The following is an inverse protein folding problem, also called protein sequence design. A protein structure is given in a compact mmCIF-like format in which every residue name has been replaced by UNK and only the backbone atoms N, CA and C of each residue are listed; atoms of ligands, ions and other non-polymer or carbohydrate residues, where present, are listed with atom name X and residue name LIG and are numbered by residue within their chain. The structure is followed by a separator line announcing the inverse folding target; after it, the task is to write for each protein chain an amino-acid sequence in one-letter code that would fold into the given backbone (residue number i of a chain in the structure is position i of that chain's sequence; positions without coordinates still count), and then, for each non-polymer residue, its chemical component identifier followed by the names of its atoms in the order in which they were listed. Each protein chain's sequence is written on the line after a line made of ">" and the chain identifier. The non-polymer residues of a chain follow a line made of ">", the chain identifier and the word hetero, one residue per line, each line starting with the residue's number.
data_IF_041054117820
#
_entry.id   IF_041054117820
#
_cell.length_a   1.000
_cell.length_b   1.000
_cell.length_c   1.000
_cell.angle_alpha   90.00
_cell.angle_beta   90.00
_cell.angle_gamma   90.00
#
_symmetry.space_group_name_H-M   'P 1'
#
loop_
_entity.id
_entity.type
_entity.pdbx_description
1 polymer ?
#
# COMPACT_ATOMS: atom_id res chain seq x y z
N UNK A 1 -9.92 -21.97 -19.17
CA UNK A 1 -10.30 -20.62 -18.74
C UNK A 1 -8.79 -19.77 -19.18
N UNK A 2 -7.71 -20.41 -19.28
CA UNK A 2 -6.88 -19.01 -19.92
C UNK A 2 -6.58 -19.58 -21.39
N UNK A 3 -6.76 -20.64 -21.92
CA UNK A 3 -7.15 -20.92 -23.39
C UNK A 3 -7.77 -19.67 -24.22
N UNK A 4 -8.23 -18.70 -23.92
CA UNK A 4 -10.06 -18.16 -24.88
C UNK A 4 -9.52 -17.07 -24.52
N UNK A 5 -8.56 -16.08 -24.04
CA UNK A 5 -9.05 -14.71 -23.85
C UNK A 5 -7.32 -14.09 -24.26
N UNK A 6 -6.83 -13.26 -25.40
CA UNK A 6 -5.89 -12.68 -26.02
C UNK A 6 -5.29 -12.07 -24.95
N UNK A 7 -6.03 -11.33 -23.76
CA UNK A 7 -5.31 -10.04 -22.76
C UNK A 7 -4.87 -11.38 -22.08
N UNK A 8 -5.38 -12.42 -21.37
CA UNK A 8 -4.70 -13.30 -20.46
C UNK A 8 -3.63 -13.89 -21.11
N UNK A 9 -3.43 -14.17 -22.40
CA UNK A 9 -1.94 -14.62 -22.62
C UNK A 9 -0.86 -14.17 -22.72
N UNK A 10 -1.22 -12.57 -23.08
CA UNK A 10 -0.12 -11.16 -23.62
C UNK A 10 0.32 -11.33 -21.79
N UNK A 11 -0.59 -11.40 -20.71
CA UNK A 11 0.19 -10.69 -19.25
C UNK A 11 0.82 -12.15 -18.90
N UNK A 12 0.07 -13.10 -19.53
CA UNK A 12 1.33 -14.51 -18.84
C UNK A 12 2.34 -14.33 -19.32
N UNK A 13 2.39 -14.08 -20.57
CA UNK A 13 3.57 -14.04 -21.60
C UNK A 13 4.70 -12.44 -21.48
N UNK A 14 4.00 -12.26 -20.31
CA UNK A 14 4.91 -10.87 -19.81
C UNK A 14 5.01 -9.60 -20.75
N UNK A 15 4.26 -9.99 -21.66
CA UNK A 15 3.87 -8.49 -22.56
C UNK A 15 2.73 -7.45 -21.87
N UNK A 16 3.12 -5.91 -22.21
CA UNK A 16 2.67 -4.93 -21.63
C UNK A 16 0.90 -4.82 -22.13
N UNK A 17 0.43 -4.66 -21.31
CA UNK A 17 -1.13 -4.61 -21.54
C UNK A 17 -1.37 -3.17 -21.52
N UNK A 18 -2.23 -2.75 -22.39
CA UNK A 18 -2.40 -0.88 -21.91
C UNK A 18 -4.12 -0.64 -20.78
N UNK A 19 -4.31 0.64 -20.18
CA UNK A 19 -5.38 0.24 -19.46
C UNK A 19 -6.59 0.48 -20.58
N UNK A 20 -6.52 0.28 -21.54
CA UNK A 20 -7.87 -0.05 -21.99
C UNK A 20 -7.99 -1.33 -22.26
N UNK A 21 -6.98 -2.36 -22.44
CA UNK A 21 -7.43 -3.76 -22.72
C UNK A 21 -7.49 -4.36 -21.58
N UNK A 22 -7.14 -3.46 -20.00
CA UNK A 22 -7.31 -4.06 -18.71
C UNK A 22 -8.90 -3.85 -18.17
N UNK A 23 -9.61 -2.89 -18.60
CA UNK A 23 -11.03 -2.24 -18.73
C UNK A 23 -11.91 -3.76 -19.18
N UNK A 24 -11.37 -3.88 -20.73
CA UNK A 24 -12.32 -4.60 -21.37
C UNK A 24 -11.68 -6.56 -20.76
N UNK A 25 -11.06 -6.37 -20.30
CA UNK A 25 -10.18 -8.08 -19.56
C UNK A 25 -11.34 -8.08 -18.79
N UNK A 26 -11.33 -6.45 -17.40
CA UNK A 26 -11.71 -7.01 -15.99
C UNK A 26 -13.57 -6.89 -16.35
N UNK A 27 -14.30 -6.09 -17.37
CA UNK A 27 -15.33 -6.05 -17.70
C UNK A 27 -16.42 -7.68 -18.59
N UNK A 28 -14.98 -8.15 -19.17
CA UNK A 28 -15.28 -10.08 -20.08
C UNK A 28 -15.39 -10.78 -18.41
N UNK A 29 -14.42 -10.29 -17.41
CA UNK A 29 -14.62 -11.21 -16.43
C UNK A 29 -15.39 -11.41 -15.35
N UNK A 30 -16.04 -10.12 -15.22
CA UNK A 30 -16.86 -9.68 -14.59
C UNK A 30 -18.67 -10.01 -15.34
N UNK A 31 -18.78 -10.13 -16.16
CA UNK A 31 -19.70 -11.00 -17.23
C UNK A 31 -19.60 -12.21 -16.82
N UNK A 32 -18.65 -12.99 -17.07
CA UNK A 32 -17.87 -14.88 -17.12
C UNK A 32 -18.91 -14.94 -14.88
N UNK A 33 -18.27 -14.01 -14.56
CA UNK A 33 -18.13 -14.00 -12.73
C UNK A 33 -18.66 -12.79 -12.15
N UNK A 34 -19.77 -12.60 -12.28
CA UNK A 34 -20.17 -11.32 -11.78
C UNK A 34 -19.83 -10.52 -10.14
N UNK A 35 -19.42 -11.74 -9.49
CA UNK A 35 -18.98 -11.59 -7.87
C UNK A 35 -17.43 -11.38 -8.29
N UNK A 36 -16.73 -11.67 -9.08
CA UNK A 36 -15.21 -11.10 -9.03
C UNK A 36 -15.19 -9.75 -9.41
N UNK A 37 -15.04 -9.02 -8.87
CA UNK A 37 -14.85 -7.24 -8.75
C UNK A 37 -13.43 -6.81 -8.61
N UNK A 38 -13.14 -5.92 -9.07
CA UNK A 38 -11.92 -4.78 -8.18
C UNK A 38 -12.11 -4.80 -6.80
N UNK A 39 -13.30 -4.24 -6.66
CA UNK A 39 -13.69 -3.89 -5.20
C UNK A 39 -13.41 -5.44 -3.88
N UNK A 40 -13.67 -6.13 -4.79
CA UNK A 40 -13.26 -7.23 -3.50
C UNK A 40 -12.04 -8.27 -3.70
N UNK A 41 -11.48 -7.98 -5.17
CA UNK A 41 -9.84 -8.48 -4.83
C UNK A 41 -9.46 -7.22 -4.13
N UNK A 42 -9.57 -6.51 -4.05
CA UNK A 42 -8.99 -4.83 -3.38
C UNK A 42 -8.94 -5.46 -1.91
N UNK A 43 -10.31 -5.78 -1.25
CA UNK A 43 -10.65 -6.27 0.30
C UNK A 43 -9.93 -7.72 0.49
N UNK A 44 -9.39 -8.47 -0.25
CA UNK A 44 -9.68 -9.85 -0.21
C UNK A 44 -7.79 -9.75 -0.16
N UNK A 45 -7.05 -9.20 -0.60
CA UNK A 45 -5.42 -8.66 -0.86
C UNK A 45 -5.09 -7.97 -0.01
N UNK A 46 -6.31 -7.48 0.67
CA UNK A 46 -5.64 -6.13 1.06
C UNK A 46 -4.89 -4.80 0.94
N UNK A 47 -4.75 -5.00 -0.40
CA UNK A 47 -4.03 -3.95 -1.49
C UNK A 47 -4.93 -2.79 -1.86
N UNK A 48 -5.50 -2.07 -1.21
CA UNK A 48 -6.39 -0.72 -1.71
C UNK A 48 -6.05 0.20 -3.06
N UNK A 49 -5.17 0.36 -3.65
CA UNK A 49 -4.39 0.91 -4.85
C UNK A 49 -4.21 0.45 -6.13
N UNK A 50 -4.13 -1.52 -5.75
CA UNK A 50 -3.57 -2.11 -6.65
C UNK A 50 -4.94 -1.97 -7.70
N UNK A 51 -3.98 -2.03 -8.87
CA UNK A 51 -4.77 -2.44 -10.15
C UNK A 51 -5.03 -3.46 -10.67
N UNK A 52 -5.90 -3.75 -11.17
CA UNK A 52 -6.89 -5.37 -11.42
C UNK A 52 -5.54 -6.03 -12.54
N UNK A 53 -4.61 -5.12 -13.10
CA UNK A 53 -3.80 -6.50 -14.19
C UNK A 53 -2.89 -6.83 -13.21
N UNK A 54 -2.16 -5.96 -11.81
CA UNK A 54 -1.67 -6.56 -10.57
C UNK A 54 -2.44 -7.72 -10.10
N UNK A 55 -3.36 -7.30 -9.91
CA UNK A 55 -4.15 -8.76 -8.99
C UNK A 55 -4.20 -10.28 -9.73
N UNK A 56 -4.09 -9.40 -11.51
CA UNK A 56 -4.62 -11.13 -12.64
C UNK A 56 -2.98 -11.33 -12.47
N UNK A 57 -1.77 -10.54 -12.59
CA UNK A 57 -0.66 -10.91 -12.56
C UNK A 57 -0.42 -12.15 -11.62
N UNK A 58 -0.80 -11.62 -9.93
CA UNK A 58 -0.61 -12.64 -8.92
C UNK A 58 -1.02 -13.73 -8.80
N UNK A 59 -2.69 -13.66 -9.16
CA UNK A 59 -3.39 -15.00 -9.56
C UNK A 59 -2.62 -16.08 -10.38
N UNK A 60 -1.85 -15.10 -11.74
CA UNK A 60 -1.39 -16.20 -12.40
C UNK A 60 -0.27 -16.40 -12.00
N UNK A 61 0.05 -16.37 -11.21
CA UNK A 61 1.97 -16.51 -10.02
C UNK A 61 2.93 -15.73 -10.93
N UNK A 62 3.13 -14.80 -11.78
CA UNK A 62 3.72 -14.15 -12.42
C UNK A 62 4.28 -12.81 -11.29
N UNK A 63 3.23 -12.02 -10.68
CA UNK A 63 3.65 -11.40 -9.53
C UNK A 63 3.48 -11.21 -8.54
N UNK A 64 4.31 -11.33 -7.56
CA UNK A 64 4.11 -11.24 -5.63
C UNK A 64 3.14 -10.18 -5.36
N UNK A 65 1.98 -9.86 -5.23
CA UNK A 65 1.18 -9.19 -4.68
C UNK A 65 1.58 -8.91 -3.20
N UNK A 66 2.58 -7.78 -3.03
CA UNK A 66 2.67 -8.07 -0.79
C UNK A 66 1.08 -7.12 -0.42
N UNK A 67 0.72 -7.54 0.47
CA UNK A 67 -0.56 -6.74 1.53
C UNK A 67 0.04 -5.57 1.76
N UNK A 68 -0.89 -4.79 1.73
CA UNK A 68 -0.49 -3.40 2.43
C UNK A 68 -0.19 -3.04 3.90
N UNK A 69 -0.54 -4.07 4.40
CA UNK A 69 0.06 -4.12 5.99
C UNK A 69 1.26 -4.95 5.79
N UNK A 70 1.86 -5.61 4.99
CA UNK A 70 3.42 -6.14 4.86
C UNK A 70 4.09 -4.93 4.35
N UNK A 71 3.81 -4.38 3.21
CA UNK A 71 4.48 -3.25 2.53
C UNK A 71 5.08 -2.34 4.03
N UNK A 72 3.91 -1.59 3.82
CA UNK A 72 3.92 -0.44 5.26
C UNK A 72 4.92 -1.18 6.76
N UNK A 73 4.72 -1.99 6.91
CA UNK A 73 5.40 -3.29 7.89
C UNK A 73 7.09 -3.24 7.61
N UNK A 74 7.75 -3.54 6.32
CA UNK A 74 8.52 -3.53 5.70
C UNK A 74 9.17 -1.76 5.06
N UNK A 75 8.35 -1.06 4.97
CA UNK A 75 8.87 0.21 4.92
C UNK A 75 9.02 1.06 6.04
N UNK A 76 8.74 0.83 7.01
CA UNK A 76 8.82 1.10 8.55
C UNK A 76 9.94 0.61 9.20
N UNK A 77 10.24 -0.91 8.80
CA UNK A 77 11.26 -1.18 9.15
C UNK A 77 12.24 -1.22 8.70
N UNK A 78 12.70 -0.77 7.33
CA UNK A 78 13.58 -0.10 6.74
C UNK A 78 14.24 1.15 7.29
N UNK A 79 13.18 2.13 7.19
CA UNK A 79 12.99 3.43 7.61
C UNK A 79 13.95 4.02 9.04
N UNK A 80 13.71 2.16 10.22
CA UNK A 80 14.31 2.36 11.64
C UNK A 80 15.41 1.64 11.41
N UNK A 81 16.08 1.11 10.25
CA UNK A 81 17.24 0.12 9.79
C UNK A 81 18.17 1.16 9.78
N UNK A 82 17.55 2.02 9.07
CA UNK A 82 18.78 2.99 8.58
C UNK A 82 18.94 4.49 9.13
N UNK A 83 18.14 4.57 10.29
CA UNK A 83 18.37 5.14 11.30
C UNK A 83 18.49 4.86 12.76
N UNK A 84 19.76 4.53 13.15
CA UNK A 84 20.46 3.50 14.10
C UNK A 84 19.71 4.56 15.66
N UNK A 85 20.30 6.35 15.26
CA UNK A 85 19.88 6.86 16.37
C UNK A 85 18.87 6.92 17.07
N UNK A 86 17.67 6.73 16.39
CA UNK A 86 16.35 7.08 16.70
C UNK A 86 16.05 6.29 18.72
N UNK A 87 15.40 7.68 19.06
CA UNK A 87 15.07 7.38 20.69
C UNK A 87 13.83 6.03 20.74
N UNK A 88 13.81 6.03 22.25
CA UNK A 88 12.62 5.37 22.40
C UNK A 88 11.24 6.24 22.10
N UNK A 89 10.90 7.29 22.28
CA UNK A 89 9.61 7.79 21.73
C UNK A 89 9.27 8.30 20.51
N UNK A 90 10.66 8.31 19.57
CA UNK A 90 10.74 8.30 18.14
C UNK A 90 10.09 7.16 17.63
N UNK A 91 10.76 5.75 18.36
CA UNK A 91 10.31 4.30 17.73
C UNK A 91 8.88 4.07 18.22
N UNK A 92 8.24 4.45 19.23
CA UNK A 92 7.16 4.32 19.56
C UNK A 92 6.40 4.66 18.72
N UNK A 93 6.57 5.99 18.26
CA UNK A 93 5.98 6.84 17.14
C UNK A 93 5.97 6.41 15.76
N UNK A 94 6.93 6.00 15.26
CA UNK A 94 7.12 5.10 14.04
C UNK A 94 6.33 3.87 14.08
N UNK A 95 6.14 3.21 15.45
CA UNK A 95 5.22 2.03 15.07
C UNK A 95 3.79 2.63 15.41
N UNK A 96 3.12 3.37 16.52
CA UNK A 96 1.90 4.11 16.28
C UNK A 96 1.27 4.57 14.89
N UNK A 97 2.67 4.99 14.11
CA UNK A 97 2.00 5.58 12.47
C UNK A 97 2.04 4.18 11.66
N UNK A 98 2.74 3.49 11.68
CA UNK A 98 2.61 1.64 10.98
C UNK A 98 1.17 1.36 11.72
N UNK A 99 0.60 1.01 12.71
CA UNK A 99 -0.38 0.87 13.17
C UNK A 99 -1.82 1.19 12.25
N UNK A 100 -1.26 3.00 12.61
CA UNK A 100 -2.30 3.72 12.30
C UNK A 100 -2.72 3.89 10.53
N UNK A 101 -1.72 3.39 9.80
CA UNK A 101 -1.48 3.36 8.42
C UNK A 101 -1.94 2.38 7.98
N UNK A 102 -1.76 0.98 8.98
CA UNK A 102 -2.51 0.01 8.37
C UNK A 102 -4.00 -0.07 8.69
N UNK A 103 -4.53 0.33 9.43
CA UNK A 103 -5.92 0.52 9.84
C UNK A 103 -6.25 1.32 9.10
N UNK A 104 -6.03 2.32 8.50
CA UNK A 104 -6.88 3.36 7.92
C UNK A 104 -6.46 3.54 6.53
N UNK A 105 -5.76 3.16 5.94
CA UNK A 105 -4.92 2.78 4.69
C UNK A 105 -4.54 3.93 4.38
N UNK A 106 -4.31 5.41 4.87
CA UNK A 106 -3.87 6.12 4.74
C UNK A 106 -3.61 7.36 5.63
N UNK A 107 -2.17 8.32 5.68
CA UNK A 107 -2.34 9.16 6.51
C UNK A 107 -2.20 10.92 6.08
N UNK A 108 -2.71 11.75 6.94
CA UNK A 108 -2.34 13.14 6.27
C UNK A 108 -1.19 13.95 7.04
N UNK A 109 -0.83 14.92 6.74
CA UNK A 109 0.07 15.73 7.49
C UNK A 109 -0.66 16.18 9.07
N UNK A 110 -1.83 16.36 9.20
CA UNK A 110 -2.76 16.95 10.46
C UNK A 110 -3.07 15.54 11.34
N UNK A 111 -2.98 14.31 10.51
CA UNK A 111 -3.14 13.08 11.67
C UNK A 111 -2.10 13.48 12.87
N UNK A 112 -0.87 13.34 12.68
CA UNK A 112 0.42 13.53 13.00
C UNK A 112 0.50 14.68 13.96
N UNK A 113 -0.06 15.41 14.12
CA UNK A 113 -0.62 16.37 15.33
C UNK A 113 -1.47 16.19 15.88
N UNK A 114 -2.36 15.73 15.75
CA UNK A 114 -3.32 14.79 16.24
C UNK A 114 -3.77 13.29 16.85
N UNK A 115 -4.69 12.98 18.17
CA UNK A 115 -4.83 11.53 18.17
C UNK A 115 -4.90 10.95 17.52
N UNK A 116 -4.06 9.84 17.41
CA UNK A 116 -3.62 9.03 19.03
C UNK A 116 -1.78 9.73 18.97
N UNK A 117 -1.49 10.13 17.88
CA UNK A 117 0.02 10.79 18.13
C UNK A 117 0.13 11.45 19.09
N UNK A 118 -0.47 12.68 19.67
CA UNK A 118 -0.40 13.57 20.98
C UNK A 118 -0.27 12.61 22.14
N UNK A 119 -0.87 11.17 22.43
CA UNK A 119 -0.82 10.48 23.35
C UNK A 119 1.14 10.11 23.43
N UNK A 120 1.60 10.68 22.87
CA UNK A 120 3.03 10.30 22.66
C UNK A 120 3.76 11.67 23.22
N UNK A 121 3.41 12.65 22.32
CA UNK A 121 3.77 13.90 22.70
C UNK A 121 2.49 14.90 22.54
N UNK A 122 2.47 15.94 23.31
CA UNK A 122 1.31 17.18 22.77
C UNK A 122 1.49 17.56 21.63
N UNK A 123 2.50 18.24 20.83
CA UNK A 123 2.87 18.33 19.85
C UNK A 123 3.05 17.52 18.38
N UNK A 124 2.63 16.10 19.34
CA UNK A 124 2.39 15.32 18.12
C UNK A 124 3.94 14.92 17.52
N UNK A 125 4.09 14.76 15.77
CA UNK A 125 5.21 14.68 15.42
C UNK A 125 6.64 15.65 15.84
N UNK A 126 5.70 17.01 15.38
CA UNK A 126 7.12 18.37 15.42
C UNK A 126 7.53 18.38 17.06
N UNK A 127 6.92 17.09 18.79
CA UNK A 127 7.90 17.41 19.53
C UNK A 127 8.51 16.27 19.39
N UNK A 128 8.60 14.77 18.66
CA UNK A 128 9.37 13.60 18.46
C UNK A 128 10.51 13.95 17.82
N UNK A 129 10.23 14.76 16.48
CA UNK A 129 10.98 14.55 15.04
C UNK A 129 11.70 16.31 15.14
N UNK A 130 13.37 16.19 14.95
CA UNK A 130 13.68 17.30 13.85
C UNK A 130 12.57 17.43 12.83
N UNK A 131 13.21 19.11 11.87
CA UNK A 131 12.34 19.17 10.82
C UNK A 131 12.95 18.74 9.53
N UNK A 132 14.21 18.09 9.96
CA UNK A 132 14.73 17.28 8.92
C UNK A 132 14.10 15.99 8.81
N UNK A 133 13.79 14.91 9.96
CA UNK A 133 13.01 13.38 10.17
C UNK A 133 11.85 14.11 9.53
N UNK A 134 11.21 15.10 9.85
CA UNK A 134 10.10 15.48 10.06
C UNK A 134 9.44 15.12 8.08
N UNK A 135 10.57 15.62 7.57
CA UNK A 135 10.46 15.72 6.10
C UNK A 135 10.52 13.96 5.53
N UNK A 136 11.42 14.06 6.05
CA UNK A 136 11.80 12.23 5.64
C UNK A 136 10.32 11.45 5.77
N UNK A 137 10.01 11.15 6.64
CA UNK A 137 8.88 11.05 7.33
C UNK A 137 7.48 11.14 6.56
N UNK A 138 7.64 12.21 6.28
CA UNK A 138 6.34 13.00 5.62
C UNK A 138 6.36 12.44 4.33
N UNK A 139 7.93 12.05 3.23
CA UNK A 139 8.51 11.62 2.46
C UNK A 139 7.89 9.91 2.34
N UNK A 140 8.48 9.20 3.37
CA UNK A 140 7.99 7.82 3.42
C UNK A 140 7.12 7.66 3.11
N UNK A 141 5.80 8.34 3.81
CA UNK A 141 3.96 8.30 4.51
C UNK A 141 3.89 8.75 3.06
N UNK A 142 4.41 9.66 2.55
CA UNK A 142 3.81 9.82 0.92
C UNK A 142 4.31 8.90 -0.27
N UNK A 143 5.08 8.21 -0.10
CA UNK A 143 5.67 6.63 -1.20
C UNK A 143 4.84 5.62 -0.58
N UNK A 144 4.19 5.49 0.74
CA UNK A 144 3.17 4.26 1.27
C UNK A 144 1.86 4.96 0.58
N UNK A 145 1.40 6.05 0.39
CA UNK A 145 0.24 6.67 0.25
C UNK A 145 0.17 7.22 -1.20
N UNK A 146 0.88 6.84 -2.49
CA UNK A 146 0.65 7.08 -4.03
C UNK A 146 -0.12 5.88 -4.39
#
# INVERSE_FOLDING_TARGET
>A
MTASNPILQRIRDGLTVSDEEAEDLATQLHDEHPHITLKLLRRVYHHQRASFIRFIRHILGIEILESFPDTVSKSIDQFIAEHPALNSHQLQFLRLMRDFLIERGDIEKRDLIQAPFTVIHPSGIRGVFSPSQINEILALTASLVA
#
